data_IF_952959001372
#
_entry.id   IF_952959001372
#
_cell.length_a   1.000
_cell.length_b   1.000
_cell.length_c   1.000
_cell.angle_alpha   90.00
_cell.angle_beta   90.00
_cell.angle_gamma   90.00
#
_symmetry.space_group_name_H-M   'P 1'
#
loop_
_entity.id
_entity.type
_entity.pdbx_description
1 polymer ?
#
# COMPACT_ATOMS: atom_id res chain seq x y z
N UNK A 1 -12.36 -18.18 -23.87
CA UNK A 1 -12.31 -18.93 -23.26
C UNK A 1 -12.66 -18.48 -21.68
N UNK A 2 -13.95 -19.07 -21.06
CA UNK A 2 -14.76 -18.47 -19.86
C UNK A 2 -13.38 -19.08 -18.69
N UNK A 3 -13.19 -17.82 -18.28
CA UNK A 3 -12.09 -18.36 -16.57
C UNK A 3 -13.26 -19.33 -15.84
N UNK A 4 -12.00 -20.47 -15.27
CA UNK A 4 -13.20 -21.42 -14.51
C UNK A 4 -12.80 -20.72 -13.50
N UNK A 5 -14.01 -20.61 -12.59
CA UNK A 5 -14.16 -19.97 -11.17
C UNK A 5 -13.12 -21.27 -10.27
N UNK A 6 -12.05 -20.27 -9.77
CA UNK A 6 -11.28 -21.12 -8.79
C UNK A 6 -11.85 -22.11 -7.72
N UNK A 7 -11.46 -23.19 -7.17
CA UNK A 7 -11.78 -23.90 -5.86
C UNK A 7 -11.62 -22.95 -4.84
N UNK A 8 -12.44 -23.51 -4.03
CA UNK A 8 -12.22 -22.48 -2.70
C UNK A 8 -10.85 -22.13 -1.80
N UNK A 9 -10.66 -24.17 -1.41
CA UNK A 9 -9.38 -24.28 -1.65
C UNK A 9 -7.71 -23.29 -1.90
N UNK A 10 -7.89 -22.64 -3.07
CA UNK A 10 -7.05 -22.53 -4.03
C UNK A 10 -7.17 -20.51 -3.48
N UNK A 11 -8.42 -20.53 -3.36
CA UNK A 11 -8.87 -18.88 -3.62
C UNK A 11 -8.22 -18.64 -1.87
N UNK A 12 -8.48 -19.28 -0.51
CA UNK A 12 -8.09 -19.17 0.51
C UNK A 12 -6.36 -19.02 0.68
N UNK A 13 -5.53 -20.13 -0.15
CA UNK A 13 -4.70 -20.23 0.14
C UNK A 13 -3.67 -18.91 -0.73
N UNK A 14 -4.35 -18.39 -1.71
CA UNK A 14 -3.58 -17.24 -2.32
C UNK A 14 -4.05 -16.04 -1.52
N UNK A 15 -5.27 -15.75 -0.76
CA UNK A 15 -5.84 -14.47 -0.03
C UNK A 15 -5.08 -14.79 1.34
N UNK A 16 -4.54 -16.00 1.87
CA UNK A 16 -3.79 -16.06 3.02
C UNK A 16 -2.70 -15.11 2.78
N UNK A 17 -1.84 -15.16 1.75
CA UNK A 17 -0.05 -14.76 1.11
C UNK A 17 -0.62 -13.20 1.38
N UNK A 18 -1.97 -12.71 0.85
CA UNK A 18 -2.02 -11.12 0.67
C UNK A 18 -2.35 -10.89 1.45
N UNK A 19 -2.67 -11.12 2.96
CA UNK A 19 -3.38 -11.20 4.32
C UNK A 19 -1.87 -10.87 5.24
N UNK A 20 -0.73 -11.43 4.80
CA UNK A 20 0.77 -11.09 5.42
C UNK A 20 0.91 -9.98 4.96
N UNK A 21 1.47 -8.89 6.05
CA UNK A 21 1.36 -7.50 6.19
C UNK A 21 2.86 -7.50 5.88
N UNK A 22 3.81 -8.20 5.85
CA UNK A 22 5.29 -8.52 5.44
C UNK A 22 5.78 -8.66 3.97
N UNK A 23 5.84 -7.68 3.23
CA UNK A 23 6.87 -7.68 2.31
C UNK A 23 6.41 -8.64 1.15
N UNK A 24 6.31 -10.26 0.99
CA UNK A 24 6.16 -11.10 0.07
C UNK A 24 4.89 -10.91 0.03
N UNK A 25 4.19 -10.66 0.62
CA UNK A 25 2.54 -10.91 0.20
C UNK A 25 1.78 -11.05 -1.13
N UNK A 26 2.81 -9.75 -1.99
CA UNK A 26 2.19 -9.57 -3.00
C UNK A 26 2.64 -10.60 -3.72
N UNK A 27 3.86 -10.60 -4.06
CA UNK A 27 4.60 -11.23 -5.23
C UNK A 27 4.00 -12.86 -5.29
N UNK A 28 4.74 -13.27 -3.95
CA UNK A 28 3.79 -14.53 -3.50
C UNK A 28 2.24 -14.95 -3.51
N UNK A 29 1.67 -14.48 -3.45
CA UNK A 29 0.23 -14.34 -3.63
C UNK A 29 0.23 -14.47 -5.08
N UNK A 30 0.76 -13.31 -6.35
CA UNK A 30 0.63 -13.28 -7.00
C UNK A 30 1.13 -14.67 -7.69
N UNK A 31 2.58 -15.06 -7.40
CA UNK A 31 3.24 -16.50 -8.44
C UNK A 31 2.38 -17.66 -7.68
N UNK A 32 1.75 -17.64 -6.41
CA UNK A 32 0.88 -18.88 -6.52
C UNK A 32 -0.39 -18.70 -7.43
N UNK A 33 -1.24 -17.72 -7.02
CA UNK A 33 -2.50 -17.81 -8.36
C UNK A 33 -1.97 -17.95 -9.80
N UNK A 34 -0.68 -17.45 -10.13
CA UNK A 34 -0.19 -17.54 -11.45
C UNK A 34 -0.19 -19.67 -12.08
N UNK A 35 0.39 -20.21 -10.88
CA UNK A 35 0.45 -21.73 -11.16
C UNK A 35 -0.52 -22.37 -10.16
N UNK A 36 -1.48 -21.84 -9.74
CA UNK A 36 -2.89 -22.23 -10.13
C UNK A 36 -4.09 -22.20 -10.87
N UNK A 37 -3.26 -21.12 -11.71
CA UNK A 37 -4.13 -21.19 -13.23
C UNK A 37 -5.12 -20.06 -12.50
N UNK A 38 -4.72 -19.21 -12.00
CA UNK A 38 -6.02 -18.23 -10.88
C UNK A 38 -6.17 -17.19 -11.64
N UNK A 39 -7.28 -16.80 -12.63
CA UNK A 39 -7.68 -15.95 -13.70
C UNK A 39 -6.97 -14.41 -12.90
N UNK A 40 -6.26 -13.37 -13.68
CA UNK A 40 -6.15 -12.18 -13.38
C UNK A 40 -7.19 -11.12 -12.09
N UNK A 41 -8.54 -11.59 -13.00
CA UNK A 41 -9.92 -10.96 -12.22
C UNK A 41 -9.89 -11.27 -10.99
N UNK A 42 -9.64 -12.83 -10.79
CA UNK A 42 -10.19 -13.41 -9.24
C UNK A 42 -8.53 -12.73 -8.63
N UNK A 43 -7.55 -12.73 -8.82
CA UNK A 43 -6.37 -12.80 -8.41
C UNK A 43 -6.45 -11.10 -7.88
N UNK A 44 -6.94 -10.20 -7.89
CA UNK A 44 -7.21 -8.76 -7.85
C UNK A 44 -8.45 -8.86 -7.11
N UNK A 45 -9.25 -9.24 -7.32
CA UNK A 45 -10.51 -9.39 -5.76
C UNK A 45 -10.23 -10.15 -4.86
N UNK A 46 -9.14 -10.48 -4.77
CA UNK A 46 -8.33 -11.67 -3.74
C UNK A 46 -7.86 -10.89 -2.47
N UNK A 47 -7.21 -9.72 -3.75
CA UNK A 47 -5.97 -8.94 -3.18
C UNK A 47 -7.25 -7.81 -2.59
N UNK A 48 -8.33 -7.22 -3.30
CA UNK A 48 -8.93 -5.94 -2.71
C UNK A 48 -10.11 -6.87 -1.28
N UNK A 49 -10.17 -8.08 -1.62
CA UNK A 49 -10.64 -8.37 -0.31
C UNK A 49 -9.93 -8.81 0.63
N UNK A 50 -8.69 -9.01 1.27
CA UNK A 50 -7.59 -8.44 2.05
C UNK A 50 -7.46 -7.41 2.42
N UNK A 51 -7.32 -6.60 1.76
CA UNK A 51 -7.38 -5.04 1.96
C UNK A 51 -8.16 -4.29 2.78
N UNK A 52 -9.98 -4.96 2.05
CA UNK A 52 -10.98 -4.68 2.89
C UNK A 52 -10.83 -5.23 4.72
N UNK A 53 -10.56 -6.54 4.22
CA UNK A 53 -10.33 -7.62 5.67
C UNK A 53 -9.14 -6.71 6.87
N UNK A 54 -8.19 -6.37 6.38
CA UNK A 54 -7.22 -5.52 6.63
C UNK A 54 -7.43 -4.41 7.22
N UNK A 55 -8.39 -3.62 6.33
CA UNK A 55 -8.70 -2.11 6.89
C UNK A 55 -9.91 -2.54 7.99
N UNK A 56 -10.62 -3.62 8.22
CA UNK A 56 -11.86 -3.70 9.23
C UNK A 56 -11.56 -3.90 10.84
N UNK A 57 -10.17 -4.65 10.31
CA UNK A 57 -9.06 -5.51 11.44
C UNK A 57 -8.61 -4.33 12.31
N UNK A 58 -7.61 -3.29 11.37
CA UNK A 58 -6.91 -1.94 11.51
C UNK A 58 -7.58 -1.28 12.13
N UNK A 59 -8.57 -0.66 11.58
CA UNK A 59 -9.03 0.62 12.35
C UNK A 59 -9.65 0.56 13.58
N UNK A 60 -9.74 -0.25 14.30
CA UNK A 60 -10.14 -0.54 15.74
C UNK A 60 -8.51 -0.33 16.50
N UNK A 61 -7.94 -0.75 16.06
CA UNK A 61 -6.39 -0.78 16.31
C UNK A 61 -5.69 0.79 16.68
N UNK A 62 -5.89 1.32 15.30
CA UNK A 62 -5.85 2.44 14.83
C UNK A 62 -6.30 3.57 16.11
N UNK A 63 -7.64 3.73 15.94
CA UNK A 63 -8.49 4.52 16.80
C UNK A 63 -8.00 3.83 18.29
N UNK A 64 -7.53 3.14 18.78
CA UNK A 64 -7.20 2.73 20.37
C UNK A 64 -5.78 3.21 19.93
N UNK A 65 -5.07 3.18 19.58
CA UNK A 65 -3.94 4.13 19.53
C UNK A 65 -3.82 5.38 19.66
N UNK A 66 -4.79 5.96 18.52
CA UNK A 66 -5.13 7.17 18.63
C UNK A 66 -5.41 7.91 19.71
N UNK A 67 -6.43 7.06 20.36
CA UNK A 67 -7.39 7.78 21.83
C UNK A 67 -6.41 7.83 22.54
N UNK A 68 -4.96 6.46 23.01
CA UNK A 68 -4.26 6.30 23.98
C UNK A 68 -3.39 7.41 23.67
N UNK A 69 -2.63 7.87 22.36
CA UNK A 69 -1.95 9.02 22.20
C UNK A 69 -2.13 10.24 22.38
N UNK A 70 -3.66 10.28 22.42
CA UNK A 70 -4.21 11.41 22.75
C UNK A 70 -4.29 11.99 24.28
N UNK A 71 -3.65 10.86 24.66
CA UNK A 71 -4.23 11.51 26.57
C UNK A 71 -2.79 11.42 27.09
N UNK A 72 -1.57 11.04 26.45
CA UNK A 72 -0.13 12.11 26.58
C UNK A 72 -0.24 13.19 25.80
N UNK A 73 0.19 14.20 26.62
CA UNK A 73 -0.18 15.95 26.09
C UNK A 73 1.65 15.90 25.34
N UNK A 74 2.33 14.87 25.44
CA UNK A 74 3.28 15.30 25.03
C UNK A 74 3.40 14.56 22.97
N UNK A 75 2.30 13.42 23.03
CA UNK A 75 2.45 12.69 21.93
C UNK A 75 1.08 13.27 20.93
N UNK A 76 -0.12 14.19 21.98
CA UNK A 76 -0.85 14.84 21.61
C UNK A 76 -0.54 16.23 21.11
N UNK A 77 0.70 16.83 21.68
CA UNK A 77 1.30 17.91 21.27
C UNK A 77 2.13 17.94 19.90
N UNK A 78 2.85 16.48 19.94
CA UNK A 78 3.69 16.41 18.11
C UNK A 78 2.27 15.70 17.32
N UNK A 79 1.49 15.45 17.71
CA UNK A 79 0.31 15.54 16.56
C UNK A 79 -0.52 16.23 16.33
N UNK A 80 -0.19 17.10 16.99
CA UNK A 80 -1.13 18.50 16.47
C UNK A 80 -0.10 19.51 15.40
N UNK A 81 1.18 19.36 15.85
CA UNK A 81 2.44 19.72 15.22
C UNK A 81 2.57 19.23 13.89
N UNK A 82 2.63 17.98 13.82
CA UNK A 82 2.23 16.73 12.41
C UNK A 82 1.02 17.76 11.52
N UNK A 83 -0.18 17.46 12.59
CA UNK A 83 -1.23 18.30 11.75
C UNK A 83 -0.77 19.53 11.24
N UNK A 84 -0.56 20.71 11.57
CA UNK A 84 -0.66 21.83 11.23
C UNK A 84 0.49 22.04 10.26
N UNK A 85 2.07 21.16 10.73
CA UNK A 85 2.82 20.84 9.12
C UNK A 85 2.15 20.37 7.67
N UNK A 86 1.45 19.04 7.86
CA UNK A 86 0.89 18.70 6.63
C UNK A 86 -0.65 19.63 6.06
N UNK A 87 -1.20 20.83 7.12
CA UNK A 87 -2.20 21.35 6.50
C UNK A 87 -1.30 22.79 5.81
N UNK A 88 -0.48 23.15 6.43
CA UNK A 88 0.47 24.22 5.69
C UNK A 88 1.03 23.45 3.97
N UNK A 89 1.35 22.48 4.61
CA UNK A 89 2.17 21.44 2.94
C UNK A 89 1.10 21.36 1.84
N UNK A 90 0.42 21.11 2.53
CA UNK A 90 -1.51 20.27 1.44
C UNK A 90 -2.22 21.83 1.16
N UNK A 91 -2.29 23.27 1.74
CA UNK A 91 -2.42 24.53 1.25
C UNK A 91 -2.37 25.05 -0.19
N UNK A 92 -1.55 24.51 -0.81
CA UNK A 92 -1.21 24.45 -2.19
C UNK A 92 -2.21 23.52 -3.11
N UNK A 93 -2.47 22.64 -2.69
CA UNK A 93 -3.31 21.62 -3.46
C UNK A 93 -4.87 21.98 -3.56
N UNK A 94 -5.44 22.30 -3.16
CA UNK A 94 -6.99 22.78 -2.78
C UNK A 94 -7.39 22.70 -1.78
N UNK A 95 -7.76 23.34 -1.02
CA UNK A 95 -9.03 23.08 -0.18
C UNK A 95 -8.26 22.96 1.32
N UNK A 96 -8.79 22.57 2.03
CA UNK A 96 -8.75 22.16 4.30
C UNK A 96 -8.23 21.44 4.34
N UNK A 97 -8.01 20.28 3.69
CA UNK A 97 -7.75 18.90 3.47
C UNK A 97 -7.25 18.54 2.28
N UNK A 98 -6.51 17.27 2.60
CA UNK A 98 -5.50 16.80 1.27
C UNK A 98 -6.80 15.91 0.54
N UNK A 99 -6.85 16.36 -0.83
CA UNK A 99 -7.87 15.96 -1.78
C UNK A 99 -7.90 14.34 -2.13
N UNK A 100 -8.94 13.69 -2.31
CA UNK A 100 -8.61 12.18 -3.01
C UNK A 100 -7.40 11.64 -3.86
N UNK A 101 -6.94 12.72 -4.27
CA UNK A 101 -5.74 12.10 -4.92
C UNK A 101 -4.57 12.21 -4.49
N UNK A 102 -4.31 13.11 -3.78
CA UNK A 102 -3.33 13.17 -3.07
C UNK A 102 -3.18 12.44 -2.13
N UNK A 103 -4.26 11.54 -1.29
CA UNK A 103 -4.22 10.85 -0.43
C UNK A 103 -3.38 9.25 -1.05
N UNK A 104 -4.72 9.46 -2.45
CA UNK A 104 -4.06 7.76 -2.94
C UNK A 104 -2.89 7.73 -3.32
N UNK A 105 -2.00 8.63 -3.60
CA UNK A 105 -0.42 8.88 -4.07
C UNK A 105 0.19 8.25 -2.72
N UNK A 106 -0.57 8.96 -1.33
CA UNK A 106 0.52 8.92 -0.22
C UNK A 106 0.37 7.07 0.15
N UNK A 107 -1.08 6.97 0.11
CA UNK A 107 -1.60 5.76 0.38
C UNK A 107 -0.19 4.60 -0.87
N UNK A 108 -0.45 4.73 -2.22
CA UNK A 108 0.20 4.41 -3.14
C UNK A 108 1.68 4.38 -3.14
N UNK A 109 2.95 5.23 -2.18
CA UNK A 109 4.16 5.25 -2.23
C UNK A 109 4.67 5.25 -1.17
N UNK A 110 3.28 5.19 -0.44
CA UNK A 110 4.15 4.54 1.15
C UNK A 110 3.60 3.27 1.94
N UNK A 111 1.90 3.37 2.54
CA UNK A 111 1.28 1.86 2.05
C UNK A 111 -0.01 2.57 2.92
N UNK A 112 -1.20 1.52 2.23
CA UNK A 112 -2.70 1.98 2.86
C UNK A 112 -2.79 2.45 4.62
N UNK A 113 -1.76 2.32 5.65
CA UNK A 113 -2.29 2.12 6.86
C UNK A 113 -1.69 3.73 6.79
N UNK A 114 -0.88 4.17 6.52
CA UNK A 114 -0.44 5.58 6.13
C UNK A 114 -1.50 6.28 5.62
N UNK A 115 -1.41 5.95 4.69
CA UNK A 115 -3.16 6.30 3.33
C UNK A 115 -4.27 6.68 4.55
N UNK A 116 -4.51 5.63 4.97
CA UNK A 116 -5.77 5.91 6.04
C UNK A 116 -5.11 6.64 7.41
N UNK A 117 -4.19 6.84 8.08
CA UNK A 117 -4.21 8.10 8.94
C UNK A 117 -3.99 9.72 8.57
N UNK A 118 -3.70 9.55 6.81
CA UNK A 118 -3.29 10.77 6.41
C UNK A 118 -4.56 11.20 5.72
N UNK A 119 -5.21 10.23 5.98
CA UNK A 119 -7.26 10.74 5.51
C UNK A 119 -7.69 11.47 6.60
N UNK A 120 -7.26 10.59 8.05
CA UNK A 120 -8.12 10.92 9.00
C UNK A 120 -7.29 12.36 9.63
N UNK A 121 -6.03 12.44 9.30
CA UNK A 121 -5.57 14.00 9.72
C UNK A 121 -6.38 15.21 8.78
N UNK A 122 -6.18 14.73 7.74
CA UNK A 122 -7.02 15.86 6.34
C UNK A 122 -8.87 15.60 6.26
N UNK A 123 -8.90 14.87 7.83
CA UNK A 123 -10.53 15.28 8.38
C UNK A 123 -11.37 14.32 7.62
N UNK A 124 -10.72 13.28 7.04
CA UNK A 124 -11.81 11.93 5.70
C UNK A 124 -12.62 11.42 7.04
N UNK A 125 -13.89 10.56 6.51
CA UNK A 125 -14.32 10.01 7.47
C UNK A 125 -13.76 8.19 6.78
N UNK A 126 -14.07 7.65 8.33
CA UNK A 126 -13.81 6.02 7.86
C UNK A 126 -14.11 5.38 6.70
N UNK A 127 -14.94 5.67 5.91
CA UNK A 127 -15.14 4.87 4.65
C UNK A 127 -14.31 5.51 3.16
N UNK A 128 -14.45 7.05 3.33
CA UNK A 128 -13.70 7.95 2.32
C UNK A 128 -12.13 7.20 2.78
N UNK A 129 -11.43 7.53 3.89
CA UNK A 129 -10.02 7.29 3.91
C UNK A 129 -9.74 6.03 3.57
N UNK A 130 -10.30 4.76 3.93
CA UNK A 130 -10.47 3.32 3.85
C UNK A 130 -10.09 3.17 2.43
N UNK A 131 -11.23 4.40 1.56
CA UNK A 131 -11.40 3.68 0.14
C UNK A 131 -10.62 4.39 -0.86
N UNK A 132 -9.96 5.46 0.02
CA UNK A 132 -8.53 6.42 -0.75
C UNK A 132 -7.54 5.20 -0.49
N UNK A 133 -6.97 5.09 0.94
CA UNK A 133 -6.31 4.14 0.88
C UNK A 133 -6.32 2.81 0.07
N UNK A 134 -7.39 2.36 0.25
CA UNK A 134 -7.41 0.87 -0.97
C UNK A 134 -7.21 1.13 -2.32
N UNK A 135 -7.44 2.36 -2.78
CA UNK A 135 -7.36 2.53 -3.98
C UNK A 135 -5.91 2.99 -4.53
N UNK A 136 -4.90 3.07 -3.36
CA UNK A 136 -3.58 3.42 -3.65
C UNK A 136 -3.04 2.56 -3.45
N UNK A 137 -3.48 1.51 -2.76
CA UNK A 137 -2.73 -0.45 -2.25
C UNK A 137 -3.09 -0.80 -3.97
N UNK A 138 -3.86 -0.46 -4.52
CA UNK A 138 -4.80 -1.25 -5.79
C UNK A 138 -4.02 -0.98 -6.51
N UNK A 139 -3.62 0.44 -6.70
CA UNK A 139 -2.11 0.84 -8.16
C UNK A 139 -1.03 0.47 -7.72
N UNK A 140 -0.84 0.11 -6.40
CA UNK A 140 1.08 -0.79 -6.06
C UNK A 140 0.55 -1.89 -6.22
N UNK A 141 -0.01 -2.58 -5.76
CA UNK A 141 -0.58 -4.18 -5.99
C UNK A 141 -0.30 -4.39 -7.87
N UNK A 142 -0.91 -3.10 -8.36
CA UNK A 142 -0.85 -3.49 -10.12
C UNK A 142 0.46 -3.46 -10.72
N UNK A 143 1.11 -2.44 -9.91
CA UNK A 143 2.40 -2.40 -10.22
C UNK A 143 3.75 -3.57 -10.12
N UNK A 144 3.21 -3.75 -8.96
CA UNK A 144 4.14 -5.06 -8.37
C UNK A 144 3.42 -6.47 -8.58
N UNK A 145 2.28 -6.77 -8.94
CA UNK A 145 1.95 -7.60 -9.82
C UNK A 145 2.30 -7.97 -11.21
N UNK A 146 2.21 -6.92 -12.03
CA UNK A 146 3.06 -7.16 -13.57
C UNK A 146 4.07 -7.19 -13.48
N UNK A 147 5.02 -6.33 -12.47
CA UNK A 147 6.61 -6.33 -12.75
C UNK A 147 7.05 -7.82 -12.26
N UNK A 148 5.81 -8.53 -11.41
CA UNK A 148 6.41 -9.69 -11.13
C UNK A 148 5.78 -10.90 -11.94
N UNK A 149 4.86 -11.17 -12.85
CA UNK A 149 4.81 -11.73 -14.17
C UNK A 149 5.69 -11.64 -15.02
N UNK A 150 5.83 -10.25 -15.52
CA UNK A 150 6.99 -9.91 -16.47
C UNK A 150 8.01 -10.68 -16.05
N UNK A 151 8.50 -10.18 -14.93
CA UNK A 151 9.92 -10.58 -14.63
C UNK A 151 9.95 -12.56 -14.42
N UNK A 152 8.83 -13.10 -14.09
CA UNK A 152 9.39 -14.44 -13.93
C UNK A 152 9.30 -15.03 -15.55
N UNK A 153 8.21 -14.39 -16.50
CA UNK A 153 7.90 -14.69 -17.84
C UNK A 153 9.66 -15.13 -18.53
N UNK A 154 11.00 -14.06 -17.82
CA UNK A 154 12.26 -14.37 -18.60
C UNK A 154 12.81 -15.09 -17.64
N UNK A 155 12.92 -15.58 -15.92
CA UNK A 155 13.38 -15.92 -15.05
C UNK A 155 12.89 -17.48 -15.07
N UNK A 156 11.10 -17.58 -15.58
CA UNK A 156 10.90 -19.23 -15.32
C UNK A 156 11.21 -19.59 -13.77
N UNK A 157 11.40 -18.79 -13.07
CA UNK A 157 11.91 -19.47 -11.86
C UNK A 157 11.05 -18.69 -10.88
N UNK A 158 10.06 -18.87 -10.18
CA UNK A 158 9.03 -18.43 -8.95
C UNK A 158 9.87 -17.61 -7.96
N UNK A 159 10.53 -18.50 -7.39
CA UNK A 159 11.38 -18.40 -6.16
C UNK A 159 12.11 -17.33 -6.43
N UNK A 160 12.99 -17.52 -7.13
CA UNK A 160 14.11 -16.32 -7.55
C UNK A 160 13.30 -15.19 -8.02
N UNK A 161 12.34 -15.51 -8.90
CA UNK A 161 11.64 -13.78 -9.29
C UNK A 161 10.73 -13.35 -8.00
N UNK A 162 10.68 -13.92 -7.03
CA UNK A 162 9.94 -13.35 -5.78
C UNK A 162 10.83 -13.09 -4.88
N UNK A 163 12.73 -12.99 -4.96
CA UNK A 163 13.40 -12.86 -4.38
C UNK A 163 13.80 -11.51 -4.56
N UNK A 164 13.80 -11.38 -6.17
CA UNK A 164 14.53 -10.04 -6.76
C UNK A 164 13.40 -9.24 -6.66
N UNK A 165 12.63 -9.57 -6.18
CA UNK A 165 11.23 -8.34 -6.34
C UNK A 165 10.87 -7.88 -5.16
N UNK A 166 11.18 -8.64 -4.33
CA UNK A 166 11.31 -8.53 -2.91
C UNK A 166 12.31 -7.28 -2.29
N UNK A 167 13.71 -8.02 -2.90
CA UNK A 167 14.62 -7.19 -2.87
C UNK A 167 14.58 -5.75 -3.26
N UNK A 168 14.06 -5.76 -4.84
CA UNK A 168 13.90 -4.48 -5.21
C UNK A 168 12.75 -3.59 -4.59
N UNK A 169 11.80 -3.95 -4.34
CA UNK A 169 10.71 -3.50 -3.15
C UNK A 169 11.61 -2.41 -2.29
N UNK A 170 12.88 -3.06 -1.38
CA UNK A 170 13.46 -2.16 -0.35
C UNK A 170 14.59 -1.50 -1.26
N UNK A 171 15.38 -1.76 -2.06
CA UNK A 171 16.53 -1.04 -2.68
C UNK A 171 16.27 -0.08 -3.46
N UNK A 172 14.59 -0.21 -4.58
CA UNK A 172 14.53 0.79 -5.44
C UNK A 172 13.99 2.38 -4.66
N UNK A 173 13.45 2.49 -3.73
CA UNK A 173 13.21 3.64 -3.18
C UNK A 173 13.90 4.11 -2.39
N UNK A 174 14.96 3.63 -1.41
CA UNK A 174 16.40 3.90 -1.29
C UNK A 174 17.53 4.53 -2.34
N UNK A 175 17.34 3.76 -3.43
CA UNK A 175 18.25 3.82 -4.40
C UNK A 175 17.94 5.49 -5.32
N UNK A 176 16.45 5.58 -5.65
CA UNK A 176 15.70 6.66 -6.02
C UNK A 176 16.07 7.83 -5.25
N UNK A 177 16.53 7.98 -4.05
CA UNK A 177 16.21 8.90 -2.66
C UNK A 177 17.78 9.44 -2.79
N UNK A 178 18.62 8.62 -2.76
CA UNK A 178 19.91 8.77 -2.55
C UNK A 178 20.35 9.78 -4.20
N UNK A 179 20.05 9.00 -5.46
CA UNK A 179 20.06 9.69 -6.68
C UNK A 179 19.52 10.81 -6.67
N UNK A 180 18.29 11.17 -6.20
CA UNK A 180 17.44 12.62 -5.93
C UNK A 180 18.45 13.31 -4.86
N UNK A 181 18.63 12.94 -4.05
CA UNK A 181 19.85 13.84 -2.63
C UNK A 181 20.90 14.61 -3.83
N UNK A 182 21.99 13.26 -4.35
CA UNK A 182 22.81 14.44 -5.31
C UNK A 182 22.42 14.69 -5.75
N UNK A 183 21.60 14.77 -7.01
CA UNK A 183 21.17 15.71 -8.10
C UNK A 183 20.54 17.26 -7.57
N UNK A 184 20.11 17.39 -6.21
CA UNK A 184 19.60 18.39 -5.95
C UNK A 184 20.62 19.02 -5.01
N UNK A 185 21.93 18.80 -5.02
CA UNK A 185 22.97 19.06 -4.35
C UNK A 185 24.16 19.56 -5.58
N UNK A 186 23.86 18.83 -7.10
CA UNK A 186 24.49 19.26 -8.42
C UNK A 186 23.90 20.79 -8.77
N UNK A 187 22.55 20.74 -8.72
CA UNK A 187 21.74 22.01 -8.91
C UNK A 187 21.75 23.33 -8.04
N UNK A 188 22.30 23.09 -6.66
CA UNK A 188 22.64 23.93 -6.15
C UNK A 188 24.25 24.73 -5.68
N UNK A 189 25.33 23.95 -6.65
CA UNK A 189 26.28 23.92 -6.63
C UNK A 189 26.50 24.85 -8.05
#
# INVERSE_FOLDING_TARGET
MIPRVPSPATMLSVLKLFLIPVGGGIPAGVMLAQTKGVAWPFTTLLYLASDIILALAFEPVLRLLAFICGKVSFLSRIGAVMKAATARSVSHFSGTGAGPIALIMIAFGVDPMTGRASALAAGHGIIAGWAFAIAGDMIYFAVIAISTLRLNSYIHDPNITMLIILVAMFCVPALVRFIRSKLVILQKA
#
